data_IF_899138207707
#
_entry.id   IF_899138207707
#
_cell.length_a   1.000
_cell.length_b   1.000
_cell.length_c   1.000
_cell.angle_alpha   90.00
_cell.angle_beta   90.00
_cell.angle_gamma   90.00
#
_symmetry.space_group_name_H-M   'P 1'
#
loop_
_entity.id
_entity.type
_entity.pdbx_description
1 polymer ?
#
# COMPACT_ATOMS: atom_id res chain seq x y z
N UNK A 1 -12.80 15.63 10.38
CA UNK A 1 -12.50 14.73 11.85
C UNK A 1 -12.79 15.62 13.76
N UNK A 2 -11.58 16.48 13.42
CA UNK A 2 -11.63 17.41 14.40
C UNK A 2 -12.99 17.82 14.33
N UNK A 3 -13.82 18.10 13.96
CA UNK A 3 -14.83 19.38 14.11
C UNK A 3 -16.15 17.60 14.83
N UNK A 4 -15.91 16.63 14.28
CA UNK A 4 -17.10 15.33 15.06
C UNK A 4 -15.90 15.08 15.91
N UNK A 5 -14.89 15.53 16.36
CA UNK A 5 -14.67 15.06 17.72
C UNK A 5 -14.44 16.39 18.71
N UNK A 6 -14.50 17.17 18.62
CA UNK A 6 -14.73 18.90 19.39
C UNK A 6 -16.31 18.45 19.41
N UNK A 7 -17.11 17.83 19.50
CA UNK A 7 -18.90 17.63 19.47
C UNK A 7 -18.96 16.59 20.74
N UNK A 8 -17.64 15.81 21.17
CA UNK A 8 -17.68 14.92 22.22
C UNK A 8 -17.34 15.32 23.80
N UNK A 9 -18.72 15.15 24.53
CA UNK A 9 -18.04 15.59 25.48
C UNK A 9 -17.22 15.04 26.38
N UNK A 10 -16.78 13.97 26.33
CA UNK A 10 -15.61 13.36 26.96
C UNK A 10 -13.78 14.39 26.30
N UNK A 11 -14.05 15.38 25.97
CA UNK A 11 -13.09 15.97 25.52
C UNK A 11 -13.41 17.60 24.88
N UNK A 12 -13.69 17.99 26.33
CA UNK A 12 -13.96 19.59 27.02
C UNK A 12 -12.96 20.03 26.59
N UNK A 13 -12.60 21.76 25.93
CA UNK A 13 -11.79 22.22 25.87
C UNK A 13 -10.69 22.28 24.47
N UNK A 14 -9.36 23.00 24.72
CA UNK A 14 -8.75 23.04 23.77
C UNK A 14 -8.43 21.24 22.94
N UNK A 15 -7.83 20.89 22.28
CA UNK A 15 -7.55 19.91 21.61
C UNK A 15 -7.49 19.45 20.09
N UNK A 16 -6.54 18.67 19.72
CA UNK A 16 -6.00 18.52 18.52
C UNK A 16 -5.87 17.44 18.04
N UNK A 17 -6.48 16.96 16.67
CA UNK A 17 -6.62 15.76 16.31
C UNK A 17 -4.43 15.45 16.18
N UNK A 18 -4.34 14.20 16.26
CA UNK A 18 -3.14 13.37 16.24
C UNK A 18 -3.18 12.88 14.67
N UNK A 19 -3.43 12.98 14.02
CA UNK A 19 -3.44 11.94 13.00
C UNK A 19 -2.08 11.17 12.20
N UNK A 20 -1.90 10.03 13.05
CA UNK A 20 -1.27 8.95 12.65
C UNK A 20 -1.03 8.32 11.67
N UNK A 21 0.02 8.51 10.99
CA UNK A 21 0.57 7.69 9.69
C UNK A 21 1.82 6.62 9.70
N UNK A 22 1.56 5.57 9.48
CA UNK A 22 2.19 4.10 9.59
C UNK A 22 2.79 3.81 8.39
N UNK A 23 3.70 3.55 8.41
CA UNK A 23 4.18 2.98 7.40
C UNK A 23 4.95 1.46 7.57
N UNK A 24 4.81 0.57 6.84
CA UNK A 24 5.60 -0.23 6.91
C UNK A 24 5.63 -1.06 5.76
N UNK A 25 7.03 -1.95 5.68
CA UNK A 25 7.49 -2.40 4.07
C UNK A 25 8.68 -4.00 4.68
N UNK A 26 8.58 -4.66 4.22
CA UNK A 26 9.49 -5.91 4.32
C UNK A 26 10.77 -5.00 3.89
N UNK A 27 12.08 -5.33 4.87
CA UNK A 27 12.71 -4.90 4.33
C UNK A 27 14.05 -6.26 4.80
N UNK A 28 14.85 -6.33 3.93
CA UNK A 28 15.81 -7.45 3.73
C UNK A 28 17.33 -6.86 4.76
N UNK A 29 17.52 -7.18 5.63
CA UNK A 29 18.58 -6.45 7.06
C UNK A 29 19.53 -5.85 6.36
N UNK A 30 20.09 -8.00 6.07
CA UNK A 30 21.66 -8.21 4.90
C UNK A 30 21.51 -8.48 3.87
N UNK A 31 22.56 -7.73 2.52
CA UNK A 31 23.15 -7.97 1.92
C UNK A 31 22.83 -9.51 1.64
N UNK A 32 22.54 -10.49 1.91
CA UNK A 32 22.47 -11.75 1.48
C UNK A 32 20.80 -12.59 2.07
N UNK A 33 20.05 -11.74 1.99
CA UNK A 33 19.00 -11.96 2.28
C UNK A 33 18.71 -13.06 3.42
N UNK A 34 19.50 -13.07 3.92
CA UNK A 34 19.03 -14.10 5.72
C UNK A 34 18.26 -13.74 6.59
N UNK A 35 18.40 -11.98 6.95
CA UNK A 35 17.26 -11.20 7.62
C UNK A 35 16.43 -10.72 7.17
N UNK A 36 15.33 -10.63 7.55
CA UNK A 36 14.52 -10.35 6.90
C UNK A 36 13.16 -9.20 8.01
N UNK A 37 12.99 -8.32 8.06
CA UNK A 37 12.06 -7.95 9.62
C UNK A 37 11.05 -6.66 8.54
N UNK A 38 9.93 -6.40 9.37
CA UNK A 38 9.08 -5.22 8.99
C UNK A 38 9.28 -4.03 9.94
N UNK A 39 10.11 -2.76 9.56
CA UNK A 39 10.62 -1.79 9.78
C UNK A 39 8.89 -1.13 9.80
N UNK A 40 8.55 -0.91 11.16
CA UNK A 40 7.83 0.29 11.43
C UNK A 40 7.78 2.00 12.01
N UNK A 41 7.45 2.36 10.73
CA UNK A 41 7.63 3.72 11.26
C UNK A 41 6.10 4.76 11.38
N UNK A 42 6.27 5.82 11.60
CA UNK A 42 5.36 6.40 12.40
C UNK A 42 5.70 7.67 12.64
N UNK A 43 4.49 8.62 11.38
CA UNK A 43 4.49 9.97 11.57
C UNK A 43 3.41 10.74 12.26
N UNK A 44 3.05 11.83 11.72
CA UNK A 44 1.71 13.11 12.21
C UNK A 44 1.50 13.23 10.39
N UNK A 45 0.14 13.69 10.33
CA UNK A 45 -0.57 14.58 8.86
C UNK A 45 -0.12 16.14 9.37
N UNK A 46 -0.08 16.21 10.63
CA UNK A 46 0.09 17.53 11.14
C UNK A 46 1.29 18.32 11.15
N UNK A 47 2.25 17.72 10.84
CA UNK A 47 3.99 17.99 10.36
C UNK A 47 3.33 18.72 9.30
N UNK A 48 4.34 19.99 9.20
CA UNK A 48 4.57 20.74 7.65
C UNK A 48 5.03 20.04 6.99
N UNK A 49 5.43 20.15 5.45
CA UNK A 49 5.85 19.63 4.30
C UNK A 49 7.38 19.82 4.90
N UNK A 50 7.92 20.74 4.89
CA UNK A 50 9.17 20.43 5.54
C UNK A 50 9.54 19.62 6.53
N UNK A 51 9.70 20.01 7.65
CA UNK A 51 9.13 19.30 8.67
C UNK A 51 8.63 17.59 8.94
N UNK A 52 8.07 17.25 7.75
CA UNK A 52 7.52 16.05 7.36
C UNK A 52 9.03 15.34 6.82
N UNK A 53 9.95 15.98 5.84
CA UNK A 53 10.71 15.43 5.38
C UNK A 53 11.95 15.48 5.99
N UNK A 54 12.45 15.87 7.23
CA UNK A 54 13.14 15.72 7.99
C UNK A 54 13.22 14.43 8.72
N UNK A 55 14.49 14.29 9.20
CA UNK A 55 14.34 12.88 10.07
C UNK A 55 13.92 12.76 11.25
N UNK A 56 13.05 13.78 11.87
CA UNK A 56 12.31 13.97 13.21
C UNK A 56 10.65 13.75 12.60
N UNK A 57 10.76 14.04 11.55
CA UNK A 57 9.22 13.75 10.75
C UNK A 57 9.09 12.36 10.48
N UNK A 58 9.49 11.35 10.59
CA UNK A 58 8.97 9.99 10.48
C UNK A 58 9.91 9.22 11.34
N UNK A 59 9.49 8.63 12.53
CA UNK A 59 9.68 7.95 13.73
C UNK A 59 10.19 6.34 13.64
N UNK A 60 11.37 5.55 13.34
CA UNK A 60 11.16 4.21 13.38
C UNK A 60 10.49 3.37 14.63
N UNK A 61 9.28 2.99 14.88
CA UNK A 61 8.93 2.48 16.29
C UNK A 61 9.16 1.39 17.15
N UNK A 62 9.29 0.52 15.29
CA UNK A 62 10.00 -1.28 15.86
C UNK A 62 10.37 -1.83 14.63
N UNK A 63 10.64 -2.97 14.97
CA UNK A 63 11.24 -3.83 13.27
C UNK A 63 10.40 -5.18 13.95
N UNK A 64 9.10 -5.23 13.11
CA UNK A 64 8.46 -6.63 13.49
C UNK A 64 9.09 -7.87 13.19
N UNK A 65 9.16 -9.04 13.50
CA UNK A 65 9.34 -10.41 13.19
C UNK A 65 8.73 -10.61 11.68
N UNK A 66 9.75 -11.40 11.13
CA UNK A 66 9.49 -11.93 9.81
C UNK A 66 10.02 -13.45 9.90
N UNK A 67 8.88 -14.52 10.12
CA UNK A 67 9.65 -15.66 10.65
C UNK A 67 10.17 -16.53 9.36
N UNK A 68 10.92 -17.02 9.51
CA UNK A 68 12.21 -17.90 8.47
C UNK A 68 10.93 -19.33 8.22
N UNK A 69 11.04 -19.22 6.73
CA UNK A 69 10.81 -21.28 6.88
C UNK A 69 11.50 -21.92 7.02
N UNK A 70 11.64 -22.67 7.80
CA UNK A 70 12.84 -24.17 7.94
C UNK A 70 12.33 -25.21 7.04
N UNK A 71 12.93 -25.74 6.05
CA UNK A 71 13.22 -27.03 5.10
C UNK A 71 13.05 -27.88 5.84
N UNK A 72 13.79 -28.65 7.19
CA UNK A 72 13.77 -29.26 7.82
C UNK A 72 12.70 -29.67 9.23
N UNK A 73 11.89 -28.70 9.31
CA UNK A 73 11.22 -28.13 10.15
C UNK A 73 9.67 -29.56 10.21
N UNK A 74 10.17 -30.13 11.11
CA UNK A 74 8.79 -31.35 11.13
C UNK A 74 7.62 -30.87 11.02
N UNK A 75 6.63 -30.06 11.31
CA UNK A 75 5.86 -29.75 11.41
C UNK A 75 5.45 -28.66 10.30
N UNK A 76 3.96 -28.17 9.60
CA UNK A 76 3.40 -27.65 8.37
C UNK A 76 3.91 -26.08 8.66
N UNK A 77 3.92 -25.49 10.13
CA UNK A 77 3.91 -24.70 10.72
C UNK A 77 5.35 -23.77 10.24
N UNK A 78 6.31 -23.88 9.61
CA UNK A 78 7.89 -23.12 9.28
C UNK A 78 8.23 -23.72 7.83
N UNK A 79 7.62 -24.92 7.56
CA UNK A 79 7.71 -25.75 6.03
C UNK A 79 7.54 -24.83 4.94
N UNK A 80 8.53 -24.73 3.92
CA UNK A 80 8.80 -23.03 3.23
C UNK A 80 7.25 -23.62 2.10
N UNK A 81 6.88 -22.14 1.65
CA UNK A 81 5.47 -22.42 0.76
C UNK A 81 4.36 -23.13 1.24
N UNK A 82 4.74 -23.66 2.38
CA UNK A 82 3.02 -24.01 3.11
C UNK A 82 1.83 -23.25 3.62
N UNK A 83 0.45 -23.11 3.71
CA UNK A 83 -0.14 -22.36 4.09
C UNK A 83 0.02 -22.01 5.75
N UNK A 84 0.48 -23.19 6.52
CA UNK A 84 0.41 -22.86 7.95
C UNK A 84 1.72 -22.30 7.98
N UNK A 85 2.42 -21.73 6.99
CA UNK A 85 3.54 -20.84 7.45
C UNK A 85 3.29 -19.29 6.96
N UNK A 86 2.60 -19.11 6.15
CA UNK A 86 1.50 -18.27 5.45
C UNK A 86 0.77 -17.37 6.50
N UNK A 87 -0.23 -18.72 7.72
CA UNK A 87 -0.85 -18.14 8.82
C UNK A 87 0.34 -17.82 10.14
N UNK A 88 1.24 -18.44 9.81
CA UNK A 88 2.78 -18.17 10.82
C UNK A 88 2.72 -16.61 10.84
N UNK A 89 3.41 -16.71 9.56
CA UNK A 89 3.60 -14.75 9.14
C UNK A 89 2.55 -13.95 9.38
N UNK A 90 1.02 -14.41 8.92
CA UNK A 90 0.59 -13.44 9.18
C UNK A 90 0.27 -13.25 10.87
N UNK A 91 -0.15 -14.17 11.87
CA UNK A 91 0.31 -13.68 13.20
C UNK A 91 0.84 -13.40 14.19
N UNK A 92 2.41 -13.62 13.56
CA UNK A 92 3.69 -12.91 14.17
C UNK A 92 2.87 -11.27 13.71
N UNK A 93 2.83 -10.58 12.63
CA UNK A 93 2.53 -9.24 12.27
C UNK A 93 1.32 -8.54 12.91
N UNK A 94 0.04 -9.73 12.47
CA UNK A 94 -1.25 -9.07 13.26
C UNK A 94 -1.18 -9.06 14.69
N UNK A 95 -0.26 -9.57 15.69
CA UNK A 95 0.05 -9.98 17.31
C UNK A 95 0.67 -8.68 17.26
N UNK A 96 1.74 -8.27 16.71
CA UNK A 96 2.82 -7.70 17.36
C UNK A 96 2.42 -5.99 16.99
N UNK A 97 1.29 -5.77 16.23
CA UNK A 97 1.06 -4.36 15.48
C UNK A 97 -0.02 -3.88 17.02
N UNK A 98 -1.39 -4.88 17.41
CA UNK A 98 -1.60 -4.20 18.42
C UNK A 98 -0.97 -3.55 19.30
N UNK A 99 0.42 -4.52 19.80
CA UNK A 99 1.55 -4.36 20.94
C UNK A 99 1.94 -2.61 20.86
N UNK A 100 2.40 -2.61 20.12
CA UNK A 100 3.26 -1.18 19.51
C UNK A 100 2.05 -0.35 19.63
N UNK A 101 1.11 -0.43 19.30
CA UNK A 101 -0.45 0.45 18.84
C UNK A 101 -0.88 0.68 20.07
N UNK A 102 -0.70 -0.07 21.30
CA UNK A 102 -1.09 0.16 22.54
C UNK A 102 -1.77 1.68 23.45
N UNK A 103 -0.72 2.01 23.18
CA UNK A 103 -0.51 3.41 24.14
C UNK A 103 -1.58 4.30 22.77
N UNK A 104 -1.07 4.32 21.74
CA UNK A 104 -1.78 5.39 20.89
C UNK A 104 -3.09 4.97 21.28
N UNK A 105 -3.71 3.85 21.20
CA UNK A 105 -4.88 3.32 21.09
C UNK A 105 -5.80 3.80 22.49
N UNK A 106 -4.84 3.51 23.42
CA UNK A 106 -5.70 3.83 24.66
C UNK A 106 -5.46 5.35 24.42
N UNK A 107 -5.19 6.18 24.24
CA UNK A 107 -4.54 8.04 24.54
C UNK A 107 -5.49 8.18 23.60
N UNK A 108 -6.65 7.34 22.17
CA UNK A 108 -7.08 8.04 21.59
C UNK A 108 -8.53 8.09 22.09
N UNK A 109 -8.48 7.55 23.38
CA UNK A 109 -9.92 8.00 24.26
C UNK A 109 -9.80 8.42 25.41
N UNK A 110 -8.81 8.82 26.15
CA UNK A 110 -8.68 9.94 27.00
C UNK A 110 -7.98 11.25 26.42
N UNK A 111 -7.38 11.14 25.13
CA UNK A 111 -6.24 12.44 25.03
C UNK A 111 -4.58 12.09 25.71
N UNK A 112 -4.00 12.86 24.74
CA UNK A 112 -2.80 12.75 25.76
C UNK A 112 -2.34 14.52 26.00
N UNK A 113 -1.88 15.19 27.09
CA UNK A 113 -1.63 16.38 27.72
C UNK A 113 0.07 16.59 26.47
N UNK A 114 0.08 17.79 25.99
CA UNK A 114 1.31 17.98 25.71
C UNK A 114 1.29 19.94 25.37
N UNK A 115 2.49 20.33 25.37
CA UNK A 115 2.56 21.59 24.47
C UNK A 115 3.32 22.20 23.50
N UNK A 116 2.59 22.59 22.69
CA UNK A 116 2.33 22.82 21.53
C UNK A 116 3.75 23.72 21.02
N UNK A 117 4.41 23.96 19.89
CA UNK A 117 5.48 24.84 19.22
C UNK A 117 5.10 26.03 19.57
N UNK A 118 4.35 26.59 20.15
CA UNK A 118 3.80 28.18 20.87
C UNK A 118 3.77 28.38 22.18
N UNK A 119 4.05 27.39 23.03
CA UNK A 119 3.60 26.89 23.88
C UNK A 119 2.46 26.61 24.98
N UNK A 120 1.57 26.69 24.12
CA UNK A 120 -0.16 26.40 24.44
C UNK A 120 0.03 25.09 24.82
N UNK A 121 -1.07 24.84 26.16
CA UNK A 121 -1.00 23.62 26.50
C UNK A 121 -2.12 22.80 25.60
N UNK A 122 -1.95 21.55 25.06
CA UNK A 122 -3.21 21.32 24.47
C UNK A 122 -3.21 19.50 24.47
N UNK A 123 -4.72 19.38 24.38
CA UNK A 123 -4.85 17.78 24.56
C UNK A 123 -4.82 17.47 23.07
N UNK A 124 -3.77 16.38 22.76
CA UNK A 124 -3.39 15.86 21.60
C UNK A 124 -4.31 14.32 21.94
N UNK A 125 -5.23 13.93 20.90
CA UNK A 125 -6.15 13.05 20.42
C UNK A 125 -5.81 11.94 19.47
N UNK A 126 -4.99 11.40 19.26
CA UNK A 126 -4.24 10.22 18.30
C UNK A 126 -5.69 9.23 17.67
N UNK A 127 -5.37 9.62 16.49
CA UNK A 127 -5.83 8.70 15.46
C UNK A 127 -5.35 8.32 14.43
N UNK A 128 -6.04 7.05 13.77
CA UNK A 128 -5.42 6.73 12.55
C UNK A 128 -5.33 7.47 11.60
N UNK A 129 -4.87 7.82 10.62
CA UNK A 129 -5.65 8.88 9.90
C UNK A 129 -5.15 8.28 8.52
N UNK A 130 -3.60 7.24 7.85
CA UNK A 130 -2.96 6.39 6.65
C UNK A 130 -1.89 5.50 7.20
N UNK A 131 -2.26 4.62 6.39
CA UNK A 131 -1.85 3.27 6.95
C UNK A 131 -0.92 2.94 5.39
N UNK A 132 0.40 3.11 4.96
CA UNK A 132 1.17 3.26 3.58
C UNK A 132 1.77 2.20 3.52
N UNK A 133 1.47 1.22 2.38
CA UNK A 133 1.65 -0.11 3.00
C UNK A 133 2.06 -0.32 1.29
N UNK A 134 3.01 -1.70 0.59
CA UNK A 134 2.73 -2.55 -0.29
C UNK A 134 1.83 -3.57 -0.38
N UNK A 135 1.22 -3.89 -1.46
CA UNK A 135 -0.06 -4.56 -1.85
C UNK A 135 0.75 -6.51 -1.02
N UNK A 136 1.80 -6.80 -1.23
CA UNK A 136 2.47 -8.05 -0.49
C UNK A 136 1.98 -8.34 1.03
N UNK A 137 2.36 -6.67 1.46
CA UNK A 137 1.70 -6.39 2.91
C UNK A 137 0.14 -6.33 3.32
N UNK A 138 -0.03 -5.20 2.36
CA UNK A 138 -1.51 -5.08 3.11
C UNK A 138 -2.35 -6.26 3.15
N UNK A 139 -2.30 -7.27 2.24
CA UNK A 139 -3.12 -8.66 3.13
C UNK A 139 -3.15 -9.15 4.57
N UNK A 140 -1.57 -9.13 5.07
CA UNK A 140 -1.10 -9.42 6.22
C UNK A 140 -1.87 -8.51 6.97
N UNK A 141 -1.61 -7.12 6.99
CA UNK A 141 -1.68 -6.01 8.08
C UNK A 141 -3.24 -5.45 8.18
N UNK A 142 -4.13 -5.81 6.61
CA UNK A 142 -5.57 -5.24 7.00
C UNK A 142 -6.27 -6.42 7.37
N UNK A 143 -5.66 -8.09 7.43
CA UNK A 143 -5.88 -9.13 7.87
C UNK A 143 -7.05 -9.44 6.47
N UNK A 144 -6.91 -9.27 5.56
CA UNK A 144 -8.09 -9.32 4.20
C UNK A 144 -6.87 -10.40 3.43
N UNK A 145 -7.66 -11.40 2.76
CA UNK A 145 -7.19 -12.50 1.75
C UNK A 145 -6.42 -11.60 0.39
N UNK A 146 -5.26 -12.35 0.50
CA UNK A 146 -4.82 -11.91 -1.16
C UNK A 146 -6.14 -12.00 -2.40
N UNK A 147 -5.63 -11.02 -3.50
CA UNK A 147 -6.87 -11.05 -3.96
C UNK A 147 -8.62 -10.21 -3.84
N UNK A 148 -8.37 -9.73 -2.24
CA UNK A 148 -9.88 -8.78 -2.06
C UNK A 148 -9.09 -7.58 -1.80
N UNK A 149 -10.21 -6.72 -2.46
CA UNK A 149 -9.76 -5.32 -1.92
C UNK A 149 -10.03 -5.22 -0.56
N UNK A 150 -8.56 -4.51 0.74
CA UNK A 150 -9.14 -3.75 1.79
C UNK A 150 -9.58 -2.43 2.34
N UNK A 151 -10.48 -1.92 1.34
CA UNK A 151 -11.15 -0.87 1.40
C UNK A 151 -12.27 -1.11 1.34
N UNK A 152 -12.80 -2.10 0.26
CA UNK A 152 -14.27 -2.28 -0.42
C UNK A 152 -14.61 -3.89 -0.16
N UNK A 153 -15.90 -4.11 -0.20
CA UNK A 153 -16.14 -5.40 -0.73
C UNK A 153 -16.74 -5.90 -2.08
N UNK A 154 -15.84 -5.51 -3.08
CA UNK A 154 -16.02 -5.93 -4.21
C UNK A 154 -15.74 -7.59 -4.30
N UNK A 155 -16.14 -8.49 -5.07
CA UNK A 155 -15.84 -9.95 -5.63
C UNK A 155 -14.33 -9.30 -6.24
N UNK A 156 -13.77 -10.60 -6.38
CA UNK A 156 -12.87 -10.45 -6.69
C UNK A 156 -12.60 -10.91 -8.25
N UNK A 157 -13.59 -11.29 -8.98
CA UNK A 157 -14.42 -11.26 -9.97
C UNK A 157 -14.23 -10.04 -11.00
N UNK A 158 -14.47 -8.93 -9.84
CA UNK A 158 -14.83 -7.56 -10.80
C UNK A 158 -14.17 -6.40 -9.85
N UNK A 159 -13.00 -6.83 -9.60
CA UNK A 159 -11.68 -5.86 -9.74
C UNK A 159 -11.34 -5.01 -10.51
N UNK A 160 -11.86 -5.39 -11.79
CA UNK A 160 -11.68 -4.77 -12.74
C UNK A 160 -12.72 -3.77 -13.10
N UNK A 161 -13.88 -4.05 -12.49
CA UNK A 161 -14.69 -2.70 -12.42
C UNK A 161 -14.69 -1.97 -11.87
N UNK A 162 -13.74 -0.78 -12.78
CA UNK A 162 -13.28 0.39 -11.75
C UNK A 162 -14.18 1.49 -11.77
N UNK A 163 -15.07 1.43 -12.77
CA UNK A 163 -16.33 2.41 -13.29
C UNK A 163 -17.08 2.63 -11.58
N UNK A 164 -17.69 1.36 -11.25
CA UNK A 164 -18.72 0.72 -10.26
C UNK A 164 -18.01 1.43 -8.97
N UNK A 165 -16.72 1.19 -9.32
CA UNK A 165 -15.70 1.00 -7.81
C UNK A 165 -15.71 3.06 -7.38
N UNK A 166 -15.76 3.72 -8.49
CA UNK A 166 -15.68 4.94 -8.38
C UNK A 166 -16.83 5.47 -7.96
N UNK A 167 -17.93 5.10 -8.27
CA UNK A 167 -19.12 5.32 -8.14
C UNK A 167 -19.75 5.06 -6.84
N UNK A 168 -19.14 4.32 -6.20
CA UNK A 168 -19.14 3.70 -4.65
C UNK A 168 -20.10 2.30 -4.62
N UNK A 169 -20.78 1.90 -6.02
CA UNK A 169 -21.40 0.40 -6.02
C UNK A 169 -21.10 -1.07 -4.91
N UNK A 170 -19.81 -0.81 -5.05
CA UNK A 170 -18.99 -1.65 -3.89
C UNK A 170 -18.91 -0.96 -2.34
N UNK A 171 -20.09 -2.02 -1.42
CA UNK A 171 -19.70 -1.03 0.29
C UNK A 171 -18.52 -0.90 0.86
N UNK A 172 -17.99 0.05 1.81
CA UNK A 172 -16.55 0.08 2.25
C UNK A 172 -17.02 -1.26 3.49
N UNK A 173 -15.73 -1.71 3.51
CA UNK A 173 -15.85 -2.50 4.60
C UNK A 173 -15.18 -1.77 6.34
N UNK A 174 -16.64 -2.18 6.94
CA UNK A 174 -17.09 -1.31 8.13
C UNK A 174 -16.52 -2.41 9.23
N UNK A 175 -15.97 -1.54 10.04
CA UNK A 175 -15.50 -2.36 11.85
C UNK A 175 -16.94 -3.30 12.21
N UNK A 176 -17.75 -2.44 12.25
CA UNK A 176 -18.87 -3.02 13.10
C UNK A 176 -19.60 -4.48 12.07
N UNK A 177 -19.24 -4.33 10.84
CA UNK A 177 -19.78 -5.43 10.23
C UNK A 177 -18.61 -6.71 9.89
N UNK A 178 -17.60 -5.75 9.76
CA UNK A 178 -16.19 -7.13 10.10
C UNK A 178 -15.67 -7.61 10.98
N UNK A 179 -15.63 -6.98 11.90
CA UNK A 179 -15.86 -7.53 13.54
C UNK A 179 -16.85 -8.97 13.67
N UNK A 180 -18.26 -9.07 13.33
CA UNK A 180 -19.22 -9.65 13.17
C UNK A 180 -19.02 -11.10 12.54
N UNK A 181 -18.14 -10.97 11.33
CA UNK A 181 -17.32 -11.73 10.11
C UNK A 181 -16.84 -12.54 10.65
N UNK A 182 -15.53 -11.69 11.34
CA UNK A 182 -14.09 -12.41 11.45
C UNK A 182 -14.87 -12.98 13.42
N UNK A 183 -15.59 -12.69 14.43
CA UNK A 183 -15.78 -13.42 15.38
C UNK A 183 -16.38 -14.31 15.40
N UNK A 184 -17.53 -14.63 14.04
CA UNK A 184 -17.95 -15.81 12.99
C UNK A 184 -17.00 -16.73 12.68
N UNK A 185 -15.92 -16.29 12.24
CA UNK A 185 -14.88 -17.29 11.64
C UNK A 185 -13.47 -18.02 12.70
N UNK A 186 -13.84 -16.90 13.65
CA UNK A 186 -13.13 -17.50 14.83
C UNK A 186 -13.91 -18.58 15.82
N UNK A 187 -15.19 -18.19 15.87
CA UNK A 187 -16.26 -19.05 16.80
C UNK A 187 -15.61 -20.86 15.87
N UNK A 188 -16.03 -20.66 14.32
CA UNK A 188 -15.94 -22.23 13.73
C UNK A 188 -14.66 -22.48 13.57
N UNK A 189 -13.48 -21.47 14.11
CA UNK A 189 -12.81 -22.54 13.65
C UNK A 189 -11.91 -22.98 15.22
N UNK A 190 -12.77 -22.58 16.47
CA UNK A 190 -12.40 -22.96 17.77
C UNK A 190 -12.96 -24.54 18.02
N UNK A 191 -14.28 -24.22 17.57
CA UNK A 191 -15.15 -25.28 17.69
C UNK A 191 -15.00 -26.80 16.88
N UNK A 192 -14.14 -27.54 17.74
CA UNK A 192 -13.30 -28.73 17.01
C UNK A 192 -14.40 -29.78 16.66
N UNK A 193 -15.60 -29.65 16.21
CA UNK A 193 -16.54 -30.23 15.67
C UNK A 193 -16.75 -29.69 14.13
N UNK A 194 -16.13 -28.49 14.00
CA UNK A 194 -16.83 -27.65 12.48
C UNK A 194 -15.40 -28.13 11.77
N UNK A 195 -15.88 -28.99 10.39
CA UNK A 195 -14.46 -29.01 9.44
C UNK A 195 -14.11 -27.93 8.91
N UNK A 196 -12.48 -27.88 9.02
CA UNK A 196 -11.98 -27.02 8.31
C UNK A 196 -12.30 -26.26 6.91
N UNK A 197 -13.31 -26.70 6.05
CA UNK A 197 -13.76 -26.90 4.45
C UNK A 197 -14.94 -25.47 5.03
N UNK A 198 -15.84 -25.86 5.96
CA UNK A 198 -16.41 -24.36 6.80
C UNK A 198 -15.91 -23.30 6.67
N UNK A 199 -15.45 -23.23 7.53
CA UNK A 199 -14.12 -22.22 8.42
C UNK A 199 -13.79 -21.64 6.81
N UNK A 200 -13.07 -22.57 5.75
CA UNK A 200 -12.44 -21.20 4.54
C UNK A 200 -13.80 -21.07 4.31
N UNK A 201 -14.75 -21.76 3.82
CA UNK A 201 -16.25 -21.26 3.37
C UNK A 201 -16.21 -19.65 3.39
N UNK A 202 -16.22 -19.62 4.99
CA UNK A 202 -16.65 -18.28 5.57
C UNK A 202 -15.97 -17.35 5.22
N UNK A 203 -14.61 -17.49 5.52
CA UNK A 203 -13.16 -17.01 5.37
C UNK A 203 -13.14 -16.27 3.66
N UNK A 204 -13.66 -17.00 2.79
CA UNK A 204 -13.79 -16.93 1.76
C UNK A 204 -15.02 -15.65 1.07
N UNK A 205 -16.43 -15.79 1.57
CA UNK A 205 -17.22 -15.38 2.02
C UNK A 205 -17.08 -13.62 2.19
N UNK A 206 -16.30 -13.34 3.21
CA UNK A 206 -16.25 -12.09 3.66
C UNK A 206 -14.65 -11.64 2.84
N UNK A 207 -13.72 -12.69 2.46
CA UNK A 207 -12.08 -12.19 2.09
C UNK A 207 -10.93 -11.64 3.03
N UNK A 208 -11.46 -12.45 4.20
CA UNK A 208 -10.53 -12.10 5.39
C UNK A 208 -9.93 -13.52 6.03
N UNK A 209 -9.16 -13.13 6.77
CA UNK A 209 -8.07 -14.26 7.73
C UNK A 209 -8.92 -14.06 9.08
N UNK A 210 -8.69 -15.72 9.70
CA UNK A 210 -9.47 -16.14 10.87
C UNK A 210 -8.48 -15.23 11.60
N UNK A 211 -8.07 -14.28 12.17
CA UNK A 211 -8.20 -13.43 13.21
C UNK A 211 -8.23 -11.89 13.53
N UNK A 212 -8.10 -11.48 14.53
CA UNK A 212 -8.34 -10.02 14.68
C UNK A 212 -7.45 -8.73 14.38
N UNK A 213 -7.90 -8.15 12.70
CA UNK A 213 -7.85 -6.97 12.43
C UNK A 213 -7.54 -5.66 13.79
N UNK A 214 -5.90 -5.71 13.80
CA UNK A 214 -5.12 -4.91 14.81
C UNK A 214 -5.66 -3.58 15.26
N UNK A 215 -6.03 -2.83 13.50
CA UNK A 215 -6.86 -1.72 13.93
C UNK A 215 -7.89 -1.39 14.31
N UNK A 216 -8.67 -2.38 14.77
CA UNK A 216 -9.72 -2.37 15.47
C UNK A 216 -10.16 -1.90 16.98
N UNK A 217 -11.13 -1.72 17.58
CA UNK A 217 -11.66 -0.76 18.82
C UNK A 217 -10.43 0.67 19.13
N UNK A 218 -9.89 1.62 18.19
CA UNK A 218 -9.81 2.94 18.44
C UNK A 218 -10.77 3.28 18.34
N UNK A 219 -10.57 4.69 19.45
CA UNK A 219 -12.12 5.51 19.16
C UNK A 219 -12.27 6.42 18.13
N UNK A 220 -14.10 6.00 17.93
CA UNK A 220 -14.64 5.97 16.59
C UNK A 220 -13.89 4.90 15.69
N UNK A 221 -13.42 4.39 15.57
CA UNK A 221 -13.06 3.02 14.60
C UNK A 221 -14.64 2.67 13.67
N UNK A 222 -15.28 2.60 14.76
CA UNK A 222 -16.78 2.03 14.17
C UNK A 222 -17.71 3.15 13.33
N UNK A 223 -17.08 4.29 13.68
CA UNK A 223 -17.88 5.22 12.71
C UNK A 223 -17.48 5.73 11.45
N UNK A 224 -18.70 5.44 10.22
CA UNK A 224 -18.27 5.54 8.95
C UNK A 224 -17.08 6.68 8.55
N UNK A 225 -16.81 8.31 9.10
CA UNK A 225 -16.13 8.82 8.67
C UNK A 225 -14.81 8.29 9.44
N UNK A 226 -14.44 7.57 10.25
CA UNK A 226 -13.16 7.09 11.06
C UNK A 226 -12.95 6.05 10.68
N UNK A 227 -13.70 5.31 9.92
CA UNK A 227 -13.59 3.44 9.30
C UNK A 227 -12.17 2.98 8.91
N UNK A 228 -11.66 2.33 9.57
CA UNK A 228 -9.85 2.00 9.78
C UNK A 228 -9.77 1.34 8.22
N UNK A 229 -10.49 0.73 7.74
CA UNK A 229 -10.44 0.19 6.43
C UNK A 229 -10.04 0.80 5.35
N UNK A 230 -10.65 1.84 5.07
CA UNK A 230 -10.50 2.84 3.93
C UNK A 230 -8.98 3.95 4.36
N UNK A 231 -8.51 3.93 5.27
CA UNK A 231 -7.07 4.40 5.51
C UNK A 231 -6.04 3.50 5.44
N UNK A 232 -6.22 2.40 4.86
CA UNK A 232 -4.97 1.06 3.85
C UNK A 232 -5.42 1.97 2.33
N UNK A 233 -4.60 2.99 2.63
CA UNK A 233 -4.09 3.89 0.92
C UNK A 233 -3.72 2.99 -0.22
N UNK A 234 -4.15 3.45 -1.54
CA UNK A 234 -3.56 2.84 -2.31
C UNK A 234 -1.56 3.25 -2.47
N UNK A 235 -0.85 2.60 -2.57
CA UNK A 235 0.54 3.43 -2.79
C UNK A 235 1.03 3.30 -4.35
N UNK A 236 1.35 4.91 -4.74
CA UNK A 236 1.62 5.32 -6.80
C UNK A 236 2.60 4.13 -6.59
N UNK A 237 3.85 4.45 -6.00
CA UNK A 237 5.06 3.38 -6.40
C UNK A 237 4.87 1.58 -6.83
N UNK A 238 4.66 1.15 -5.89
CA UNK A 238 3.99 -0.06 -6.14
C UNK A 238 2.71 -0.60 -6.66
N UNK A 239 1.63 0.55 -6.17
CA UNK A 239 0.47 -0.16 -7.72
C UNK A 239 0.83 0.55 -8.96
N UNK A 240 0.92 1.80 -8.80
CA UNK A 240 0.88 2.12 -10.86
C UNK A 240 2.10 1.72 -11.20
N UNK A 241 3.33 2.24 -10.72
CA UNK A 241 4.77 2.12 -11.30
C UNK A 241 4.68 0.82 -11.31
N UNK A 242 4.99 0.17 -10.54
CA UNK A 242 5.65 -1.73 -9.62
C UNK A 242 4.59 -2.74 -10.68
N UNK A 243 3.60 -2.23 -10.25
CA UNK A 243 1.62 -3.11 -10.25
C UNK A 243 1.53 -3.09 -11.86
N UNK A 244 0.74 -2.37 -12.20
CA UNK A 244 -0.27 -2.14 -13.30
C UNK A 244 1.35 -1.70 -14.79
N UNK A 245 2.25 -0.79 -14.40
CA UNK A 245 3.26 -0.64 -15.09
C UNK A 245 4.20 -2.11 -15.43
N UNK A 246 4.87 -1.95 -14.49
CA UNK A 246 5.77 -3.61 -14.32
C UNK A 246 5.83 -4.72 -14.78
N UNK A 247 5.04 -4.93 -13.75
CA UNK A 247 4.16 -6.45 -14.60
C UNK A 247 3.46 -6.91 -15.26
N UNK A 248 2.83 -5.63 -15.59
CA UNK A 248 1.29 -6.03 -17.20
C UNK A 248 1.78 -5.15 -18.15
N UNK A 249 2.38 -3.74 -18.05
CA UNK A 249 2.49 -3.00 -18.95
C UNK A 249 3.38 -3.51 -20.29
N UNK A 250 4.61 -4.59 -19.78
CA UNK A 250 5.58 -4.87 -20.67
C UNK A 250 5.10 -6.17 -21.15
N UNK A 251 4.49 -6.95 -20.60
CA UNK A 251 3.51 -8.24 -21.40
C UNK A 251 2.57 -7.82 -22.48
N UNK A 252 2.06 -6.80 -21.94
CA UNK A 252 0.95 -5.69 -23.23
C UNK A 252 1.57 -5.41 -24.61
N UNK A 253 3.12 -4.52 -24.07
CA UNK A 253 3.98 -4.22 -25.19
C UNK A 253 4.61 -5.39 -26.25
N UNK A 254 4.89 -6.26 -25.53
CA UNK A 254 5.66 -7.68 -26.38
C UNK A 254 4.10 -8.04 -27.18
N UNK A 255 3.05 -8.11 -26.63
CA UNK A 255 1.60 -8.67 -27.17
C UNK A 255 1.43 -7.71 -28.62
N UNK A 256 1.16 -6.45 -28.28
CA UNK A 256 1.26 -5.39 -29.64
C UNK A 256 2.84 -5.57 -30.27
N UNK A 257 4.22 -5.54 -29.82
CA UNK A 257 4.59 -5.69 -30.71
C UNK A 257 4.94 -6.87 -31.60
N UNK A 258 4.18 -8.14 -31.07
CA UNK A 258 4.17 -9.33 -31.78
C UNK A 258 3.10 -9.10 -33.11
N UNK A 259 2.05 -8.31 -32.89
CA UNK A 259 0.47 -7.79 -34.32
C UNK A 259 0.97 -6.52 -35.02
N UNK A 260 2.49 -6.02 -34.28
CA UNK A 260 2.73 -4.85 -35.57
C UNK A 260 3.12 -5.10 -36.46
N UNK A 261 2.89 -4.19 -37.78
CA UNK A 261 3.21 -4.58 -39.19
C UNK A 261 4.72 -4.32 -39.35
N UNK A 262 5.46 -3.92 -38.75
CA UNK A 262 6.67 -3.65 -38.67
C UNK A 262 7.91 -4.56 -38.26
N UNK A 263 6.63 -5.54 -37.51
CA UNK A 263 7.24 -6.69 -36.40
C UNK A 263 7.77 -6.36 -35.54
N UNK A 264 8.26 -7.01 -34.56
CA UNK A 264 8.58 -6.93 -32.52
C UNK A 264 9.61 -6.42 -32.95
N UNK A 265 10.98 -7.06 -33.38
CA UNK A 265 12.23 -6.51 -33.09
C UNK A 265 12.10 -4.70 -33.76
N UNK A 266 11.80 -4.00 -34.12
CA UNK A 266 11.27 -2.96 -34.79
C UNK A 266 10.82 -1.97 -34.49
N UNK A 267 9.55 -2.46 -33.62
CA UNK A 267 8.50 -1.77 -32.84
C UNK A 267 9.50 -1.55 -31.48
N UNK A 268 10.22 -2.42 -30.93
CA UNK A 268 10.88 -2.29 -29.72
C UNK A 268 12.01 -1.61 -29.91
N UNK A 269 12.64 -1.43 -31.08
CA UNK A 269 14.08 -0.34 -31.38
C UNK A 269 13.30 0.69 -31.37
N UNK A 270 12.55 1.36 -32.04
CA UNK A 270 11.74 2.68 -31.90
C UNK A 270 11.43 2.84 -30.35
N UNK A 271 10.59 2.31 -29.76
CA UNK A 271 10.80 2.69 -28.60
C UNK A 271 12.07 2.46 -27.57
N UNK A 272 12.74 2.42 -27.48
CA UNK A 272 14.13 2.63 -27.37
C UNK A 272 14.39 3.84 -27.88
N UNK A 273 14.78 4.22 -29.00
CA UNK A 273 14.69 5.78 -29.70
C UNK A 273 14.22 6.81 -28.80
N UNK A 274 12.78 6.52 -28.38
CA UNK A 274 12.09 7.33 -27.71
C UNK A 274 12.69 7.71 -26.56
N UNK A 275 12.65 6.20 -26.03
CA UNK A 275 13.16 6.48 -24.66
C UNK A 275 14.42 7.35 -24.57
N UNK A 276 15.37 7.19 -25.17
CA UNK A 276 16.63 8.06 -25.30
C UNK A 276 16.15 9.46 -26.50
N UNK A 277 15.37 9.57 -26.84
CA UNK A 277 15.16 10.80 -27.24
C UNK A 277 14.58 12.07 -25.97
N UNK A 278 13.82 11.04 -25.06
CA UNK A 278 13.39 11.59 -24.04
C UNK A 278 14.57 12.39 -22.53
N UNK A 279 15.63 11.75 -22.74
CA UNK A 279 16.87 11.05 -21.64
C UNK A 279 17.47 12.75 -22.73
N UNK A 280 17.67 13.13 -23.99
CA UNK A 280 18.25 14.07 -24.68
C UNK A 280 17.16 14.76 -24.08
N UNK A 281 15.90 14.95 -24.41
CA UNK A 281 15.15 16.32 -24.24
C UNK A 281 14.33 16.94 -23.34
N UNK A 282 14.22 15.96 -22.57
CA UNK A 282 13.63 16.45 -20.81
C UNK A 282 14.41 15.99 -20.19
N UNK A 283 14.99 17.27 -19.45
CA UNK A 283 15.63 17.11 -18.32
C UNK A 283 15.24 17.98 -16.94
N UNK A 284 13.86 17.96 -16.32
CA UNK A 284 13.98 17.73 -15.05
C UNK A 284 13.64 16.70 -13.70
N UNK A 285 14.77 16.59 -13.53
CA UNK A 285 14.96 15.44 -12.04
C UNK A 285 14.63 14.20 -12.64
N UNK A 286 14.11 13.87 -13.62
CA UNK A 286 13.15 12.23 -13.62
C UNK A 286 14.16 10.97 -13.89
N UNK A 287 14.40 9.95 -12.81
CA UNK A 287 15.12 8.86 -12.55
C UNK A 287 15.05 8.29 -13.98
N UNK A 288 15.80 7.41 -15.29
CA UNK A 288 16.01 7.57 -16.10
C UNK A 288 16.13 5.85 -16.22
N UNK A 289 15.49 4.83 -16.96
CA UNK A 289 16.10 3.67 -16.72
C UNK A 289 17.56 3.21 -17.23
N UNK A 290 18.04 2.67 -16.18
CA UNK A 290 19.86 2.70 -16.57
C UNK A 290 20.43 2.10 -17.95
N UNK A 291 19.95 1.36 -18.92
CA UNK A 291 19.87 1.74 -20.46
C UNK A 291 18.99 1.54 -20.65
N UNK A 292 19.95 2.36 -22.01
CA UNK A 292 18.99 2.90 -23.25
C UNK A 292 18.29 1.67 -23.90
N UNK A 293 18.69 0.41 -24.42
CA UNK A 293 17.96 -0.35 -24.70
C UNK A 293 16.93 -1.34 -23.99
N UNK A 294 16.78 -0.25 -23.03
CA UNK A 294 15.30 -0.92 -21.94
C UNK A 294 14.21 -2.15 -22.44
N UNK A 295 13.31 -1.66 -23.46
CA UNK A 295 12.87 -1.99 -24.59
C UNK A 295 13.10 -4.00 -24.98
N UNK A 296 13.95 -3.92 -26.16
CA UNK A 296 15.15 -4.60 -26.35
C UNK A 296 15.75 -5.40 -24.95
N UNK A 297 16.31 -4.60 -24.58
CA UNK A 297 17.24 -5.83 -23.28
C UNK A 297 16.90 -5.41 -21.90
N UNK A 298 16.17 -6.51 -21.50
CA UNK A 298 14.73 -6.30 -20.15
C UNK A 298 15.68 -6.81 -19.26
N UNK A 299 15.39 -5.94 -18.38
CA UNK A 299 16.81 -6.15 -17.08
C UNK A 299 15.74 -5.93 -15.98
N UNK A 300 16.20 -5.98 -14.82
CA UNK A 300 15.17 -5.87 -13.16
C UNK A 300 15.42 -4.30 -13.09
N UNK A 301 13.45 -3.47 -13.36
CA UNK A 301 13.51 -2.27 -13.18
C UNK A 301 13.43 -1.78 -11.79
N UNK A 302 13.86 -1.11 -10.95
CA UNK A 302 12.96 -0.24 -10.17
C UNK A 302 11.94 0.69 -9.80
N UNK A 303 11.12 0.09 -9.45
CA UNK A 303 9.45 0.89 -9.59
C UNK A 303 9.42 1.97 -9.53
N UNK A 304 10.45 3.52 -9.24
CA UNK A 304 10.77 4.29 -9.59
C UNK A 304 11.27 4.94 -11.35
N UNK A 305 12.07 3.72 -11.60
CA UNK A 305 12.77 4.07 -13.10
C UNK A 305 11.36 4.08 -13.99
N UNK A 306 9.99 3.60 -14.00
CA UNK A 306 8.81 3.20 -14.55
C UNK A 306 8.41 4.75 -14.97
N UNK A 307 8.61 5.74 -13.52
CA UNK A 307 7.68 7.23 -13.81
C UNK A 307 8.46 7.66 -14.87
N UNK A 308 10.06 7.40 -15.87
CA UNK A 308 10.32 7.61 -17.04
C UNK A 308 10.02 6.89 -18.12
N UNK A 309 9.49 5.57 -18.07
CA UNK A 309 9.12 4.95 -19.40
C UNK A 309 7.78 5.07 -19.88
N UNK A 310 7.29 5.64 -18.77
CA UNK A 310 5.78 5.91 -19.13
C UNK A 310 5.83 7.59 -20.19
N UNK A 311 6.67 8.20 -19.96
CA UNK A 311 6.75 9.61 -20.72
C UNK A 311 7.19 9.58 -22.41
N UNK A 312 7.94 8.31 -22.43
CA UNK A 312 8.33 7.43 -24.10
C UNK A 312 7.35 7.34 -24.81
N UNK A 313 5.98 6.38 -23.84
CA UNK A 313 4.64 6.07 -24.62
C UNK A 313 4.10 7.44 -25.31
N UNK A 314 4.21 8.52 -24.94
CA UNK A 314 3.25 9.75 -24.74
C UNK A 314 3.50 10.26 -26.05
N UNK A 315 4.60 10.15 -26.95
CA UNK A 315 4.81 11.58 -27.88
C UNK A 315 4.48 11.53 -29.15
N UNK A 316 3.65 10.43 -29.57
CA UNK A 316 2.84 9.86 -30.94
C UNK A 316 1.69 10.76 -31.61
N UNK A 317 0.91 11.60 -30.45
CA UNK A 317 -0.15 11.91 -30.67
C UNK A 317 -1.90 11.17 -30.32
N UNK A 318 -1.10 9.43 -30.36
CA UNK A 318 -2.61 8.75 -30.07
C UNK A 318 -2.00 8.39 -28.42
N UNK A 319 -0.82 8.52 -27.96
CA UNK A 319 -0.56 7.98 -27.01
C UNK A 319 -0.66 9.60 -25.82
N UNK A 320 -0.67 10.64 -26.19
CA UNK A 320 -0.74 11.69 -25.45
C UNK A 320 -1.61 11.57 -23.38
N UNK A 321 -2.29 10.27 -23.67
CA UNK A 321 -2.84 9.95 -22.16
C UNK A 321 -2.20 9.73 -21.14
N UNK A 322 -0.86 9.09 -21.05
CA UNK A 322 -0.41 8.51 -19.88
C UNK A 322 0.33 10.06 -19.13
N UNK A 323 0.78 11.42 -19.53
CA UNK A 323 1.44 12.64 -19.19
C UNK A 323 0.16 13.55 -18.74
N UNK A 324 -0.79 13.71 -19.35
CA UNK A 324 -2.28 14.25 -18.77
C UNK A 324 -2.51 13.02 -17.71
N UNK A 325 -2.54 12.21 -17.97
CA UNK A 325 -2.52 10.89 -16.41
C UNK A 325 -1.88 11.86 -15.18
N UNK A 326 -0.73 11.37 -15.68
CA UNK A 326 0.62 11.93 -14.56
C UNK A 326 0.68 13.30 -13.76
N UNK A 327 0.02 14.49 -14.94
CA UNK A 327 -0.14 15.69 -14.29
C UNK A 327 -1.24 15.57 -13.61
N UNK A 328 -2.39 15.05 -13.98
CA UNK A 328 -3.82 15.18 -13.80
C UNK A 328 -3.91 14.58 -12.76
N UNK A 329 -3.94 13.19 -12.67
CA UNK A 329 -3.94 12.32 -10.71
C UNK A 329 -3.05 12.28 -10.21
N UNK A 330 -1.90 12.42 -10.00
CA UNK A 330 -1.09 12.72 -8.54
C UNK A 330 0.13 13.32 -8.53
N UNK A 331 0.35 14.77 -9.10
CA UNK A 331 1.40 15.20 -8.86
C UNK A 331 1.83 15.36 -7.57
N UNK A 332 2.74 15.08 -6.85
CA UNK A 332 3.92 15.50 -6.38
C UNK A 332 4.10 16.94 -5.79
N UNK A 333 3.64 17.62 -6.26
CA UNK A 333 3.68 19.01 -5.93
C UNK A 333 2.03 19.86 -6.16
N UNK A 334 0.97 19.00 -6.49
CA UNK A 334 -0.29 19.80 -7.04
C UNK A 334 -1.22 19.76 -5.78
N UNK A 335 -1.68 20.89 -5.41
CA UNK A 335 -3.45 21.17 -4.91
C UNK A 335 -3.99 20.69 -5.66
N UNK A 336 -4.98 19.79 -5.37
CA UNK A 336 -6.33 19.36 -5.67
C UNK A 336 -7.64 19.96 -5.51
N UNK A 337 -7.95 20.32 -6.56
CA UNK A 337 -9.38 21.00 -6.61
C UNK A 337 -10.21 19.58 -6.77
N UNK A 338 -11.65 20.01 -6.63
CA UNK A 338 -12.88 19.51 -7.06
C UNK A 338 -12.56 19.38 -8.45
N UNK A 339 -12.16 20.25 -9.93
CA UNK A 339 -12.17 19.92 -11.14
C UNK A 339 -11.10 19.18 -11.20
N UNK A 340 -9.91 19.20 -10.74
CA UNK A 340 -9.05 18.22 -11.33
C UNK A 340 -8.86 16.95 -10.93
N UNK A 341 -9.53 16.79 -9.54
CA UNK A 341 -10.39 15.29 -9.27
C UNK A 341 -11.21 14.73 -10.10
N UNK A 342 -12.28 15.65 -10.67
CA UNK A 342 -13.12 14.84 -11.74
C UNK A 342 -12.89 14.98 -13.44
N UNK A 343 -11.06 15.64 -13.71
CA UNK A 343 -10.58 14.99 -14.48
C UNK A 343 -9.83 14.05 -14.61
N UNK A 344 -9.09 13.64 -13.50
CA UNK A 344 -8.54 12.49 -12.96
C UNK A 344 -9.46 11.22 -13.02
N UNK A 345 -10.97 11.12 -12.62
CA UNK A 345 -12.04 10.15 -12.83
C UNK A 345 -11.98 9.75 -14.42
N UNK A 346 -12.51 11.36 -15.12
CA UNK A 346 -12.42 10.96 -16.27
C UNK A 346 -11.34 10.59 -17.17
N UNK A 347 -9.92 10.79 -16.67
CA UNK A 347 -8.63 9.63 -17.28
C UNK A 347 -8.83 8.59 -16.84
N UNK A 348 -9.13 8.51 -15.71
CA UNK A 348 -9.03 6.44 -15.00
C UNK A 348 -10.66 5.54 -16.29
N UNK A 349 -11.17 6.54 -16.54
CA UNK A 349 -12.62 5.94 -16.84
C UNK A 349 -11.73 5.63 -18.97
N UNK A 350 -11.17 6.73 -18.99
CA UNK A 350 -10.51 6.32 -20.63
C UNK A 350 -9.45 5.27 -20.69
N UNK A 351 -8.42 4.97 -19.43
CA UNK A 351 -7.58 4.07 -18.86
C UNK A 351 -8.08 2.85 -19.50
N UNK A 352 -9.28 2.60 -18.72
CA UNK A 352 -9.73 1.36 -18.48
C UNK A 352 -10.57 0.93 -19.32
N UNK A 353 -11.26 2.01 -20.37
CA UNK A 353 -11.70 1.55 -21.77
C UNK A 353 -10.74 0.68 -22.45
N UNK A 354 -9.35 1.36 -22.37
CA UNK A 354 -8.46 0.79 -23.14
C UNK A 354 -7.98 -0.41 -22.67
N UNK A 355 -7.74 -0.82 -21.10
CA UNK A 355 -7.75 -1.80 -20.58
C UNK A 355 -8.42 -2.97 -21.07
N UNK A 356 -9.64 -2.59 -21.13
CA UNK A 356 -10.49 -3.60 -21.56
C UNK A 356 -10.91 -3.91 -22.96
N UNK A 357 -10.09 -3.16 -23.48
CA UNK A 357 -10.33 -3.69 -25.20
C UNK A 357 -9.16 -4.56 -25.45
N UNK A 358 -8.08 -4.70 -23.96
CA UNK A 358 -7.03 -5.46 -24.88
C UNK A 358 -6.64 -6.43 -23.48
N UNK A 359 -8.45 -6.76 -23.03
CA UNK A 359 -8.39 -7.59 -21.91
C UNK A 359 -7.59 -9.27 -21.90
N UNK A 360 -8.55 -9.37 -22.97
CA UNK A 360 -7.64 -11.28 -23.44
C UNK A 360 -6.53 -11.28 -23.86
N UNK A 361 -5.64 -10.08 -23.90
CA UNK A 361 -4.19 -10.39 -23.97
C UNK A 361 -3.01 -10.86 -23.13
N UNK A 362 -4.40 -11.03 -22.02
CA UNK A 362 -3.52 -10.79 -20.77
C UNK A 362 -4.20 -11.86 -19.62
N UNK A 363 -3.89 -13.13 -18.95
CA UNK A 363 -4.46 -13.97 -18.05
C UNK A 363 -5.12 -12.93 -17.19
N UNK A 364 -4.84 -12.35 -16.58
CA UNK A 364 -5.48 -12.04 -15.65
C UNK A 364 -7.06 -10.92 -15.66
N UNK A 365 -7.02 -10.77 -16.75
CA UNK A 365 -7.98 -9.63 -18.07
C UNK A 365 -8.41 -8.42 -16.91
N UNK A 366 -7.25 -7.68 -15.69
CA UNK A 366 -7.11 -7.25 -15.04
C UNK A 366 -7.53 -7.36 -14.20
N UNK A 367 -8.18 -8.34 -13.50
CA UNK A 367 -8.81 -9.00 -12.04
C UNK A 367 -7.52 -9.29 -11.26
N UNK A 368 -7.30 -7.81 -10.64
CA UNK A 368 -6.17 -7.84 -9.81
C UNK A 368 -6.60 -6.73 -8.83
N UNK A 369 -5.89 -6.99 -7.58
CA UNK A 369 -5.92 -5.82 -6.51
C UNK A 369 -5.73 -4.84 -6.63
N UNK A 370 -4.04 -4.48 -7.77
CA UNK A 370 -3.75 -3.20 -7.83
C UNK A 370 -4.29 -2.41 -8.52
N UNK A 371 -4.55 -3.47 -9.84
CA UNK A 371 -5.32 -2.34 -10.86
C UNK A 371 -6.73 -1.91 -10.11
N UNK A 372 -7.77 -2.83 -9.14
CA UNK A 372 -8.72 -2.02 -8.46
C UNK A 372 -8.43 -0.74 -7.40
N UNK A 373 -7.57 -0.72 -7.04
CA UNK A 373 -7.03 -0.14 -5.97
C UNK A 373 -6.73 1.49 -7.24
N UNK A 374 -6.59 1.80 -8.21
CA UNK A 374 -6.47 3.08 -8.78
C UNK A 374 -7.43 3.82 -8.97
N UNK A 375 -8.88 2.96 -8.61
CA UNK A 375 -10.15 3.61 -8.23
C UNK A 375 -10.55 4.49 -6.64
N UNK A 376 -9.61 4.40 -5.59
CA UNK A 376 -9.41 4.90 -4.27
C UNK A 376 -8.72 5.84 -4.68
N UNK A 377 -7.81 6.39 -5.49
CA UNK A 377 -6.76 7.39 -5.01
C UNK A 377 -8.11 8.69 -5.15
N UNK A 378 -9.04 9.39 -6.05
CA UNK A 378 -9.32 10.14 -6.05
C UNK A 378 -9.78 10.31 -4.35
N UNK A 379 -10.92 9.08 -4.24
CA UNK A 379 -11.71 9.40 -2.52
C UNK A 379 -10.64 9.87 -1.43
N UNK A 380 -9.11 9.00 -1.91
CA UNK A 380 -8.07 9.04 -1.21
C UNK A 380 -7.51 10.56 -0.78
N UNK A 381 -6.62 11.16 -2.41
CA UNK A 381 -6.81 12.85 -2.04
C UNK A 381 -7.61 13.61 -1.85
N UNK A 382 -9.32 13.47 -2.28
CA UNK A 382 -10.29 14.03 -1.25
C UNK A 382 -10.24 14.22 0.14
N UNK A 383 -9.85 12.70 0.54
CA UNK A 383 -9.18 13.18 1.93
C UNK A 383 -8.03 13.06 2.88
N UNK A 384 -7.00 12.86 1.98
CA UNK A 384 -5.68 13.56 2.69
C UNK A 384 -4.94 14.18 1.95
N UNK A 385 -5.55 14.95 1.27
CA UNK A 385 -5.29 16.31 0.44
C UNK A 385 -4.23 16.10 -0.89
N UNK A 386 -3.67 14.98 -0.69
CA UNK A 386 -2.47 14.11 -1.62
C UNK A 386 -1.99 12.99 -1.51
N UNK A 387 -1.69 12.16 -2.26
CA UNK A 387 -0.93 11.45 -2.55
C UNK A 387 0.94 11.32 -1.98
N UNK A 388 1.28 12.51 -1.58
CA UNK A 388 2.52 12.30 -1.10
C UNK A 388 2.57 11.78 0.23
N UNK A 389 1.64 11.74 0.51
CA UNK A 389 1.17 11.13 2.51
C UNK A 389 1.03 9.87 2.44
N UNK A 390 1.03 9.57 1.30
CA UNK A 390 0.76 7.89 0.98
C UNK A 390 1.97 7.09 0.42
N UNK A 391 2.42 7.54 -0.59
CA UNK A 391 4.03 7.38 -0.94
C UNK A 391 4.83 6.70 0.35
N UNK A 392 5.49 5.37 -0.42
CA UNK A 392 5.99 4.38 0.77
C UNK A 392 7.29 4.74 -0.25
N UNK A 393 7.88 5.76 -0.96
CA UNK A 393 9.28 6.28 -1.35
C UNK A 393 10.16 6.82 -0.34
N UNK A 394 9.73 7.53 0.55
CA UNK A 394 9.96 7.74 1.87
C UNK A 394 10.29 6.76 2.37
N UNK A 395 9.59 5.55 2.92
CA UNK A 395 9.97 4.67 3.89
C UNK A 395 11.33 4.01 3.34
N UNK A 396 10.99 3.82 2.02
CA UNK A 396 12.26 3.27 1.15
C UNK A 396 13.49 4.24 1.16
N UNK A 397 13.37 5.22 0.90
CA UNK A 397 14.90 5.92 1.64
C UNK A 397 15.60 5.50 3.11
N UNK A 398 13.99 5.54 4.12
CA UNK A 398 15.01 5.19 5.46
C UNK A 398 15.30 4.13 5.60
N UNK A 399 14.83 3.24 4.97
CA UNK A 399 15.41 1.33 5.20
C UNK A 399 16.84 1.36 4.97
N UNK A 400 17.69 2.69 4.37
CA UNK A 400 19.16 2.80 4.62
C UNK A 400 19.29 2.78 5.47
N UNK A 401 18.94 3.70 6.42
CA UNK A 401 19.09 3.79 7.95
C UNK A 401 18.76 2.96 8.56
N UNK A 402 18.03 2.52 8.66
CA UNK A 402 17.83 1.09 9.50
C UNK A 402 18.64 -0.26 9.52
N UNK A 403 18.98 -0.44 7.92
CA UNK A 403 20.09 -0.74 7.68
C UNK A 403 21.46 -1.23 8.37
N UNK A 404 21.68 0.55 7.99
CA UNK A 404 22.93 0.75 8.67
C UNK A 404 22.96 0.64 10.69
N UNK A 405 21.50 1.10 11.26
CA UNK A 405 21.30 0.89 12.60
C UNK A 405 21.84 -0.51 12.85
N UNK A 406 21.34 -1.44 11.87
CA UNK A 406 21.24 -3.26 12.10
C UNK A 406 22.80 -3.29 12.28
N UNK A 407 23.07 -3.28 11.28
CA UNK A 407 24.95 -3.49 11.21
C UNK A 407 25.39 -3.09 12.36
N UNK A 408 25.23 -1.96 13.34
CA UNK A 408 25.84 -1.45 13.76
C UNK A 408 25.65 -2.13 15.32
N UNK A 409 24.33 -2.64 15.56
CA UNK A 409 23.92 -3.51 16.40
C UNK A 409 24.63 -4.83 17.00
N UNK A 410 25.17 -4.88 16.04
CA UNK A 410 25.71 -6.63 15.86
C UNK A 410 25.03 -7.30 15.19
N UNK A 411 23.99 -6.90 14.53
CA UNK A 411 23.06 -7.62 13.96
C UNK A 411 23.52 -8.79 12.66
N UNK A 412 24.76 -9.27 12.44
CA UNK A 412 25.52 -10.15 11.99
C UNK A 412 25.88 -11.15 12.62
N UNK A 413 25.62 -11.22 13.87
CA UNK A 413 26.10 -12.54 14.63
C UNK A 413 24.67 -12.99 15.58
N UNK A 414 23.40 -12.90 14.77
CA UNK A 414 21.84 -13.08 14.96
C UNK A 414 22.03 -14.86 15.31
N UNK A 415 23.35 -14.87 14.80
CA UNK A 415 22.73 -16.75 15.50
C UNK A 415 23.64 -17.38 16.61
N UNK A 416 24.61 -16.71 16.98
CA UNK A 416 25.03 -16.68 18.14
C UNK A 416 24.41 -16.42 19.49
N UNK A 417 23.79 -14.97 19.65
CA UNK A 417 22.93 -14.33 20.37
C UNK A 417 21.66 -15.10 20.45
N UNK A 418 20.96 -15.90 19.39
CA UNK A 418 19.99 -17.17 19.35
C UNK A 418 20.42 -18.50 20.78
N UNK A 419 21.99 -18.66 20.40
CA UNK A 419 22.34 -19.55 21.22
C UNK A 419 22.90 -19.57 22.47
N UNK A 420 22.88 -18.39 22.77
CA UNK A 420 23.19 -17.51 24.42
C UNK A 420 22.10 -17.55 25.08
N UNK A 421 20.44 -17.90 24.78
CA UNK A 421 19.44 -17.56 25.36
C UNK A 421 19.17 -18.82 25.42
#
# INVERSE_FOLDING_TARGET
>A
MQEKIDQDPKFQGEHVVLPIIIYLDKTTMDGLRRVSVFPMYVSLANFSWGFYNERGGLELVALLPQPKPDPDWPQPGYKPKSDAHRDVKHHFITSSLPIITASARKASWSGIDFVDPHGVHRKGVPQLFCISKDLGEASTISNVKSNHCDSCLVPPKELNRLYEAVDGDYPPREEKKMRVAVNTILDLKEDPRVPMVRVTEEMKKHGVHPQMPWFFGWKYGTRPWNAPYPKMVPDDLHTVYGGVLGSHFLNILDAVAEIHPDGKATFLSLMNIRLHQIYLYYNPGLRLPASKEFFTERYSVPNYEWKAVMQTSSWNGRWLWWTGFKATFWLEKGIHNEDTLKESDRLLRHFDDKCTAIAGLQNSAWNFRKYHDLSKFTATVRRLGATRWTSTERGEHEHHWVKIWWSSMNGRNVDEAMFEA
#
